data_IF_044491090484
#
_entry.id   IF_044491090484
#
_cell.length_a   1.000
_cell.length_b   1.000
_cell.length_c   1.000
_cell.angle_alpha   90.00
_cell.angle_beta   90.00
_cell.angle_gamma   90.00
#
_symmetry.space_group_name_H-M   'P 1'
#
loop_
_entity.id
_entity.type
_entity.pdbx_description
1 polymer ?
#
# COMPACT_ATOMS: atom_id res chain seq x y z
N UNK A 1 -1.90 19.50 16.02
CA UNK A 1 -2.48 17.85 15.49
C UNK A 1 -1.33 17.26 15.16
N UNK A 2 -1.08 16.43 15.07
CA UNK A 2 0.20 15.94 14.07
C UNK A 2 -0.39 15.51 12.90
N UNK A 3 -0.15 16.63 11.86
CA UNK A 3 -0.62 16.13 10.38
C UNK A 3 0.80 15.67 9.52
N UNK A 4 1.51 14.53 10.30
CA UNK A 4 2.69 14.03 10.00
C UNK A 4 2.86 12.34 9.72
N UNK A 5 1.07 12.20 10.15
CA UNK A 5 1.32 10.13 9.88
C UNK A 5 0.83 9.96 8.56
N UNK A 6 1.17 9.37 8.04
CA UNK A 6 1.08 8.27 6.92
C UNK A 6 -0.22 7.39 7.32
N UNK A 7 -1.07 7.79 6.29
CA UNK A 7 -2.53 6.83 6.51
C UNK A 7 -2.61 6.23 5.25
N UNK A 8 -3.22 4.66 5.62
CA UNK A 8 -3.13 3.48 4.58
C UNK A 8 -5.17 3.21 4.28
N UNK A 9 -4.85 2.78 3.41
CA UNK A 9 -5.98 2.22 3.47
C UNK A 9 -6.30 0.79 3.27
N UNK A 10 -7.51 0.56 3.53
CA UNK A 10 -7.94 -1.06 3.10
C UNK A 10 -7.57 -1.81 2.19
N UNK A 11 -7.61 -2.74 1.73
CA UNK A 11 -7.03 -3.96 1.43
C UNK A 11 -8.10 -4.04 0.10
N UNK A 12 -8.36 -4.38 -1.33
CA UNK A 12 -8.98 -4.31 -1.87
C UNK A 12 -9.13 -5.48 -2.78
N UNK A 13 -9.33 -6.15 -3.41
CA UNK A 13 -8.93 -7.38 -4.38
C UNK A 13 -9.37 -7.39 -5.27
N UNK A 14 -8.81 -8.10 -6.80
CA UNK A 14 -9.18 -8.54 -7.72
C UNK A 14 -8.62 -9.95 -8.11
N UNK A 15 -9.33 -10.25 -8.77
CA UNK A 15 -8.40 -12.19 -9.15
C UNK A 15 -7.24 -12.31 -9.37
N UNK A 16 -6.16 -11.38 -9.75
CA UNK A 16 -5.03 -11.62 -9.89
C UNK A 16 -3.78 -10.49 -8.85
N UNK A 17 -4.57 -9.89 -7.99
CA UNK A 17 -3.91 -8.68 -7.40
C UNK A 17 -4.80 -8.24 -6.35
N UNK A 18 -3.70 -7.77 -5.37
CA UNK A 18 -4.44 -6.98 -3.81
C UNK A 18 -3.84 -5.23 -4.16
N UNK A 19 -4.51 -4.69 -4.24
CA UNK A 19 -4.32 -3.78 -4.03
C UNK A 19 -4.22 -2.20 -2.69
N UNK A 20 -3.87 -1.62 -2.42
CA UNK A 20 -4.00 -0.01 -1.49
C UNK A 20 -3.75 0.89 -2.05
N UNK A 21 -4.30 2.35 -1.55
CA UNK A 21 -3.87 3.31 -1.79
C UNK A 21 -3.14 3.82 -0.04
N UNK A 22 -2.16 4.50 -0.39
CA UNK A 22 -1.23 5.33 0.81
C UNK A 22 -1.48 6.33 0.86
N UNK A 23 -1.60 7.46 1.29
CA UNK A 23 -2.03 9.03 1.75
C UNK A 23 -0.85 9.77 2.08
N UNK A 24 -0.20 10.49 1.90
CA UNK A 24 0.94 10.93 2.75
C UNK A 24 0.70 12.27 2.91
N UNK A 25 1.32 12.35 4.07
CA UNK A 25 1.35 14.06 4.03
C UNK A 25 1.75 14.55 3.48
N UNK A 26 1.41 16.21 3.51
CA UNK A 26 1.53 17.70 2.14
C UNK A 26 3.23 18.09 1.62
N UNK A 27 3.80 17.37 3.38
CA UNK A 27 5.25 17.80 3.54
C UNK A 27 6.26 16.73 2.91
N UNK A 28 5.98 15.34 2.53
CA UNK A 28 6.22 13.82 1.98
C UNK A 28 5.31 13.99 0.85
N UNK A 29 4.63 14.35 0.48
CA UNK A 29 3.59 14.69 -1.17
C UNK A 29 5.06 15.16 -2.12
N UNK A 30 5.57 16.41 -1.89
CA UNK A 30 6.00 17.34 -2.19
C UNK A 30 7.66 16.53 -2.82
N UNK A 31 8.11 15.83 -1.91
CA UNK A 31 9.30 15.01 -2.29
C UNK A 31 9.25 13.38 -3.65
N UNK A 32 7.82 13.47 -3.68
CA UNK A 32 7.23 12.63 -4.69
C UNK A 32 7.65 12.65 -5.99
N UNK A 33 8.57 11.62 -6.25
CA UNK A 33 8.38 12.44 -8.02
C UNK A 33 7.73 11.85 -8.82
N UNK A 34 6.84 12.70 -9.87
CA UNK A 34 6.18 13.15 -11.17
C UNK A 34 6.69 12.17 -12.72
N UNK A 35 7.90 11.73 -12.87
CA UNK A 35 8.24 11.37 -13.58
C UNK A 35 8.79 10.09 -13.49
N UNK A 36 8.59 9.25 -12.94
CA UNK A 36 8.68 7.71 -12.77
C UNK A 36 8.11 7.44 -11.33
N UNK A 37 7.94 6.28 -11.64
CA UNK A 37 6.89 5.39 -10.56
C UNK A 37 8.06 4.30 -9.74
N UNK A 38 7.69 4.83 -8.12
CA UNK A 38 8.93 4.77 -7.58
C UNK A 38 8.84 3.41 -6.73
N UNK A 39 10.59 2.53 -6.90
CA UNK A 39 10.75 1.12 -6.49
C UNK A 39 10.19 1.21 -5.22
N UNK A 40 10.17 -0.19 -4.54
CA UNK A 40 10.47 -0.53 -2.87
C UNK A 40 11.52 0.35 -2.68
N UNK A 41 13.10 0.24 -2.31
CA UNK A 41 13.31 1.28 -1.79
C UNK A 41 12.99 2.92 -1.86
N UNK A 42 12.75 3.07 -2.81
CA UNK A 42 12.19 4.91 -2.52
C UNK A 42 10.95 5.00 -2.00
N UNK A 43 10.08 4.50 -2.10
CA UNK A 43 9.02 4.78 -1.21
C UNK A 43 9.02 4.44 0.15
N UNK A 44 10.13 3.60 0.58
CA UNK A 44 9.96 3.10 1.94
C UNK A 44 11.11 4.45 2.41
N UNK A 45 11.84 5.00 1.83
CA UNK A 45 12.55 6.26 2.29
C UNK A 45 11.85 7.60 2.44
N UNK A 46 10.95 7.45 1.73
CA UNK A 46 9.66 8.49 2.27
C UNK A 46 8.96 7.88 3.52
N UNK A 47 9.35 7.00 4.26
CA UNK A 47 8.50 6.72 5.44
C UNK A 47 7.30 5.83 5.17
N UNK A 48 6.80 5.37 3.90
CA UNK A 48 5.85 4.34 3.92
C UNK A 48 6.43 2.82 4.39
N UNK A 49 5.78 2.29 5.12
CA UNK A 49 5.90 1.14 5.85
C UNK A 49 5.27 -0.05 5.34
N UNK A 50 5.40 -0.72 4.89
CA UNK A 50 4.56 -1.72 4.00
C UNK A 50 5.38 -3.61 4.06
N UNK A 51 4.29 -4.56 4.02
CA UNK A 51 4.86 -5.63 3.61
C UNK A 51 5.85 -5.82 2.24
N UNK A 52 6.18 -6.95 2.37
CA UNK A 52 7.19 -6.74 1.00
C UNK A 52 6.21 -7.48 -0.06
N UNK A 53 6.46 -7.01 -0.98
CA UNK A 53 5.99 -7.11 -2.29
C UNK A 53 5.36 -6.16 -3.26
N UNK A 54 4.72 -5.04 -2.05
CA UNK A 54 4.35 -3.65 -2.73
C UNK A 54 4.86 -2.93 -3.94
N UNK A 55 4.06 -2.87 -5.14
CA UNK A 55 4.72 -2.60 -6.18
C UNK A 55 3.53 -1.23 -6.55
N UNK A 56 4.38 -0.10 -6.55
CA UNK A 56 3.89 0.70 -6.95
C UNK A 56 3.37 1.34 -8.35
N UNK A 57 2.31 1.49 -8.88
CA UNK A 57 1.69 1.08 -10.23
C UNK A 57 1.25 2.22 -11.35
N UNK A 58 0.72 2.94 -10.54
CA UNK A 58 0.09 4.24 -11.25
C UNK A 58 0.88 5.52 -10.49
N UNK A 59 0.77 6.82 -10.94
CA UNK A 59 1.20 7.97 -10.34
C UNK A 59 -0.32 8.83 -10.77
N UNK A 60 -1.00 9.03 -9.21
CA UNK A 60 -2.17 9.94 -9.33
C UNK A 60 -1.85 11.36 -9.57
N UNK A 61 -1.65 11.92 -10.92
CA UNK A 61 -1.52 13.20 -11.11
C UNK A 61 -2.12 14.45 -10.44
N UNK A 62 -3.39 14.52 -10.33
CA UNK A 62 -4.45 15.45 -9.72
C UNK A 62 -4.13 15.27 -8.20
N UNK A 63 -3.99 14.23 -7.58
CA UNK A 63 -3.44 14.30 -5.79
C UNK A 63 -2.22 13.30 -5.94
N UNK A 64 -1.10 13.92 -6.22
CA UNK A 64 0.28 13.56 -6.08
C UNK A 64 0.43 12.78 -4.57
N UNK A 65 -0.35 13.29 -3.67
CA UNK A 65 -0.31 13.03 -2.18
C UNK A 65 -0.66 11.25 -2.07
N UNK A 66 -1.43 10.57 -3.21
CA UNK A 66 -1.86 9.49 -3.18
C UNK A 66 -1.46 8.91 -3.59
N UNK A 67 -0.84 7.74 -3.38
CA UNK A 67 0.37 6.39 -3.95
C UNK A 67 -0.50 5.23 -4.39
N UNK A 68 -0.70 4.83 -5.09
CA UNK A 68 -1.36 3.70 -5.63
C UNK A 68 -0.89 2.47 -5.64
N UNK A 69 -1.10 1.28 -4.81
CA UNK A 69 0.14 -0.09 -5.30
C UNK A 69 -0.74 -1.14 -5.28
N UNK A 70 -0.17 -1.72 -5.82
CA UNK A 70 -0.67 -2.89 -6.18
C UNK A 70 0.95 -4.20 -5.52
N UNK A 71 0.26 -5.61 -5.41
CA UNK A 71 1.08 -6.87 -5.22
C UNK A 71 0.30 -8.10 -5.70
N UNK A 72 0.85 -8.44 -6.49
CA UNK A 72 0.29 -10.37 -7.25
C UNK A 72 -0.26 -10.92 -6.54
N UNK A 73 -1.02 -12.06 -6.15
CA UNK A 73 -1.64 -12.67 -5.57
C UNK A 73 -1.26 -13.89 -5.66
N UNK A 74 -0.42 -14.76 -4.74
CA UNK A 74 -0.01 -15.98 -4.43
C UNK A 74 -1.53 -16.46 -5.12
N UNK A 75 -0.95 -17.69 -6.26
CA UNK A 75 -1.87 -18.45 -6.41
C UNK A 75 -3.04 -19.02 -5.47
N UNK A 76 -2.33 -19.46 -4.26
CA UNK A 76 -2.67 -20.90 -3.25
C UNK A 76 -3.57 -19.72 -2.17
N UNK A 77 -3.85 -18.40 -2.82
CA UNK A 77 -4.48 -17.83 -1.68
C UNK A 77 -6.47 -17.24 -2.83
N UNK A 78 -6.45 -18.22 -3.75
CA UNK A 78 -7.61 -18.53 -3.57
C UNK A 78 -8.74 -19.08 -2.73
N UNK A 79 -8.55 -19.03 -1.45
CA UNK A 79 -9.40 -19.61 -0.24
C UNK A 79 -8.73 -18.77 0.73
N UNK A 80 -9.22 -17.92 1.19
CA UNK A 80 -9.45 -16.87 2.40
C UNK A 80 -10.28 -15.64 2.66
N UNK A 81 -11.49 -15.62 1.62
CA UNK A 81 -12.18 -15.14 1.64
C UNK A 81 -13.76 -14.88 3.03
N UNK A 82 -13.06 -14.58 4.32
CA UNK A 82 -13.32 -14.77 5.32
C UNK A 82 -13.05 -13.40 6.55
N UNK A 83 -13.90 -12.49 6.04
CA UNK A 83 -13.07 -11.22 6.96
C UNK A 83 -14.18 -11.61 8.53
N UNK A 84 -13.25 -11.50 9.71
CA UNK A 84 -14.26 -11.01 10.98
C UNK A 84 -13.63 -11.28 11.94
N UNK A 85 -12.65 -10.43 13.10
CA UNK A 85 -12.50 -10.74 14.81
C UNK A 85 -11.77 -12.00 14.85
N UNK A 86 -11.03 -11.96 15.74
CA UNK A 86 -10.54 -12.08 17.03
C UNK A 86 -9.83 -13.55 17.09
N UNK A 87 -8.35 -12.98 17.81
CA UNK A 87 -7.60 -14.32 18.32
C UNK A 87 -7.19 -15.55 17.15
N UNK A 88 -5.43 -15.42 17.11
CA UNK A 88 -5.11 -16.43 16.57
C UNK A 88 -4.84 -18.04 17.81
N UNK A 89 -5.36 -18.78 17.31
CA UNK A 89 -5.31 -20.20 18.09
C UNK A 89 -3.87 -20.93 17.47
N UNK A 90 -3.05 -21.01 18.50
CA UNK A 90 -1.72 -21.54 18.50
C UNK A 90 -2.63 -23.63 18.24
N UNK A 91 -1.69 -24.22 17.62
CA UNK A 91 -1.79 -25.64 17.55
C UNK A 91 -0.37 -26.03 17.56
N UNK A 92 0.00 -26.98 18.54
CA UNK A 92 1.55 -27.19 18.77
C UNK A 92 2.17 -26.87 19.68
#
# INVERSE_FOLDING_TARGET
MPQDQISYSDKYFDDKYEYRHVILPSDIAKLVPKNHLMTETEWRNLGVQQSPGWIHYMVHAPEPHVLLFRRPLHPSQQQSGLTTQGQPVFVG
#
